data_IF_220328877415
#
_entry.id   IF_220328877415
#
_cell.length_a   1.000
_cell.length_b   1.000
_cell.length_c   1.000
_cell.angle_alpha   90.00
_cell.angle_beta   90.00
_cell.angle_gamma   90.00
#
_symmetry.space_group_name_H-M   'P 1'
#
loop_
_entity.id
_entity.type
_entity.pdbx_description
1 polymer ?
#
# COMPACT_ATOMS: atom_id res chain seq x y z
N UNK A 1 -2.79 48.49 34.45
CA UNK A 1 -3.15 47.11 33.87
C UNK A 1 -2.39 47.04 32.58
N UNK A 2 -0.81 46.70 32.71
CA UNK A 2 0.01 46.38 31.12
C UNK A 2 -0.64 45.09 31.15
N UNK A 3 -0.91 44.77 29.76
CA UNK A 3 -0.76 43.57 28.84
C UNK A 3 0.38 42.85 29.06
N UNK A 4 0.56 41.13 29.21
CA UNK A 4 1.67 40.67 29.14
C UNK A 4 1.80 40.90 27.00
N UNK A 5 3.16 40.81 27.24
CA UNK A 5 3.42 41.14 25.72
C UNK A 5 3.88 39.00 25.49
N UNK A 6 3.47 38.90 23.97
CA UNK A 6 3.56 37.48 24.14
C UNK A 6 4.42 37.31 24.13
N UNK A 7 5.27 36.03 24.68
CA UNK A 7 6.65 35.62 24.55
C UNK A 7 6.83 35.03 22.78
N UNK A 8 7.99 35.89 22.48
CA UNK A 8 8.31 35.44 20.99
C UNK A 8 8.41 33.85 21.67
N UNK A 9 7.85 33.33 19.84
CA UNK A 9 7.98 31.50 19.69
C UNK A 9 9.29 32.15 19.44
N UNK A 10 10.10 31.00 19.95
CA UNK A 10 11.20 30.26 19.75
C UNK A 10 11.02 29.30 18.40
N UNK A 11 11.70 30.23 17.27
CA UNK A 11 11.78 29.30 16.03
C UNK A 11 13.17 28.64 16.45
N UNK A 12 12.52 27.44 16.92
CA UNK A 12 13.47 26.35 16.95
C UNK A 12 14.14 26.31 15.61
N UNK A 13 15.52 27.18 15.25
CA UNK A 13 16.26 27.02 14.08
C UNK A 13 17.13 25.76 13.99
N UNK A 14 16.40 24.59 13.55
CA UNK A 14 16.57 23.21 13.30
C UNK A 14 17.87 23.82 13.00
N UNK A 15 19.26 22.91 13.04
CA UNK A 15 20.36 23.68 12.67
C UNK A 15 20.01 22.75 10.94
N UNK A 16 21.45 23.66 10.17
CA UNK A 16 21.08 23.40 9.05
C UNK A 16 21.27 22.11 8.57
N UNK A 17 20.16 21.35 7.63
CA UNK A 17 20.21 20.25 7.33
C UNK A 17 21.16 20.36 6.43
N UNK A 18 22.34 19.75 6.78
CA UNK A 18 23.62 18.94 5.56
C UNK A 18 23.16 17.94 5.04
N UNK A 19 23.03 17.86 3.72
CA UNK A 19 22.67 16.06 3.06
C UNK A 19 22.91 14.61 3.95
N UNK A 20 24.40 14.86 4.50
CA UNK A 20 24.78 13.78 5.26
C UNK A 20 23.62 13.87 6.63
N UNK A 21 22.99 15.39 6.85
CA UNK A 21 22.19 14.44 8.80
C UNK A 21 20.59 14.80 8.21
N UNK A 22 20.08 14.37 7.41
CA UNK A 22 18.79 13.99 6.39
C UNK A 22 18.33 12.36 7.23
N UNK A 23 17.32 12.46 8.34
CA UNK A 23 17.15 10.88 8.59
C UNK A 23 16.39 10.04 7.48
N UNK A 24 16.58 9.18 7.58
CA UNK A 24 16.31 8.19 7.34
C UNK A 24 15.20 7.25 7.80
N UNK A 25 13.72 7.47 7.76
CA UNK A 25 12.52 7.01 8.46
C UNK A 25 12.16 5.80 7.17
N UNK A 26 11.50 4.83 8.14
CA UNK A 26 10.76 3.98 7.73
C UNK A 26 9.71 3.55 8.05
N UNK A 27 8.65 3.15 7.31
CA UNK A 27 7.50 2.53 7.79
C UNK A 27 7.14 0.80 7.93
N UNK A 28 7.15 0.48 8.42
CA UNK A 28 6.86 -1.00 8.45
C UNK A 28 6.05 -1.57 8.89
N UNK A 29 5.01 -2.52 8.39
CA UNK A 29 3.91 -2.81 8.48
C UNK A 29 3.76 -4.28 8.54
N UNK A 30 3.27 -4.70 9.97
CA UNK A 30 3.27 -6.22 10.11
C UNK A 30 1.28 -6.92 9.43
N UNK A 31 2.10 -8.39 9.31
CA UNK A 31 0.69 -9.11 8.20
C UNK A 31 -0.19 -9.04 9.31
N UNK A 32 -1.63 -9.65 8.99
CA UNK A 32 -2.91 -9.51 9.39
C UNK A 32 -4.29 -9.52 8.53
N UNK A 33 -4.01 -10.09 7.20
CA UNK A 33 -4.94 -9.87 6.46
C UNK A 33 -5.98 -8.36 6.19
N UNK A 34 -7.01 -8.74 6.18
CA UNK A 34 -7.49 -7.29 5.88
C UNK A 34 -7.29 -6.61 7.04
N UNK A 35 -6.84 -6.81 8.27
CA UNK A 35 -6.91 -5.97 9.30
C UNK A 35 -5.95 -5.20 9.30
N UNK A 36 -4.62 -5.59 9.16
CA UNK A 36 -3.23 -5.34 8.64
C UNK A 36 -3.01 -4.17 7.10
N UNK A 37 -4.29 -4.34 6.47
CA UNK A 37 -4.62 -3.40 5.20
C UNK A 37 -5.25 -2.42 5.77
N UNK A 38 -6.59 -2.49 6.04
CA UNK A 38 -6.99 -1.16 6.64
C UNK A 38 -6.13 -0.21 7.79
N UNK A 39 -5.76 -1.57 8.78
CA UNK A 39 -4.45 -0.17 9.49
C UNK A 39 -3.59 0.57 8.98
N UNK A 40 -3.03 -0.20 7.49
CA UNK A 40 -1.88 0.72 7.08
C UNK A 40 -2.36 1.78 6.29
N UNK A 41 -3.72 1.51 5.87
CA UNK A 41 -4.02 2.58 4.49
C UNK A 41 -4.47 3.73 5.61
N UNK A 42 -5.27 3.43 7.09
CA UNK A 42 -5.76 4.67 8.02
C UNK A 42 -4.74 5.28 8.24
N UNK A 43 -3.45 4.85 9.00
CA UNK A 43 -1.59 4.83 9.01
C UNK A 43 -1.63 5.74 8.34
N UNK A 44 -1.27 5.46 6.85
CA UNK A 44 -1.09 6.34 6.10
C UNK A 44 -1.80 7.70 5.83
N UNK A 45 -3.11 7.64 5.57
CA UNK A 45 -4.31 8.58 5.66
C UNK A 45 -3.55 9.76 6.93
N UNK A 46 -3.30 9.36 7.83
CA UNK A 46 -3.50 10.29 9.46
C UNK A 46 -1.64 10.77 8.70
N UNK A 47 -0.93 10.17 8.45
CA UNK A 47 0.59 10.46 8.05
C UNK A 47 0.40 12.16 7.48
N UNK A 48 -0.24 11.48 6.31
CA UNK A 48 -0.76 13.08 5.45
C UNK A 48 -0.99 14.09 5.70
N UNK A 49 -2.45 14.01 6.72
CA UNK A 49 -2.86 14.76 6.98
C UNK A 49 -2.04 15.69 8.32
N UNK A 50 -0.80 15.03 8.31
CA UNK A 50 0.37 15.81 9.54
C UNK A 50 1.60 16.37 8.97
N UNK A 51 1.39 15.99 7.39
CA UNK A 51 2.37 16.05 6.14
C UNK A 51 3.74 15.66 6.91
N UNK A 52 3.76 14.03 7.37
CA UNK A 52 4.69 13.34 7.56
C UNK A 52 4.81 12.01 6.74
N UNK A 53 3.95 12.40 6.05
CA UNK A 53 4.11 11.43 4.73
C UNK A 53 5.23 11.34 3.73
N UNK A 54 5.51 12.91 3.52
CA UNK A 54 6.98 13.13 2.77
C UNK A 54 8.04 12.92 3.73
N UNK A 55 8.26 12.94 4.31
CA UNK A 55 9.62 12.62 5.20
C UNK A 55 9.81 11.09 5.24
N UNK A 56 9.03 10.41 4.74
CA UNK A 56 9.09 8.68 4.75
C UNK A 56 10.06 8.18 3.39
N UNK A 57 11.01 7.62 3.80
CA UNK A 57 11.92 7.30 2.68
C UNK A 57 11.84 5.50 2.47
N UNK A 58 11.20 4.66 3.15
CA UNK A 58 10.77 3.55 2.92
C UNK A 58 9.90 3.10 3.40
N UNK A 59 8.71 2.41 2.36
CA UNK A 59 7.57 1.54 2.88
C UNK A 59 7.55 0.08 2.90
N UNK A 60 7.97 -0.66 3.87
CA UNK A 60 7.81 -1.97 3.81
C UNK A 60 6.79 -2.46 4.70
N UNK A 61 6.13 -3.86 3.92
CA UNK A 61 5.19 -4.66 4.52
C UNK A 61 4.95 -5.83 4.35
N UNK A 62 4.45 -6.87 5.23
CA UNK A 62 4.17 -8.32 4.70
C UNK A 62 2.42 -8.33 4.86
N UNK A 63 2.60 -10.27 3.59
CA UNK A 63 0.83 -10.53 3.81
C UNK A 63 0.08 -9.18 3.53
N UNK A 64 -0.95 -8.84 4.19
CA UNK A 64 -2.22 -8.62 4.46
C UNK A 64 -1.63 -7.00 3.98
N UNK A 65 -0.78 -6.20 4.50
CA UNK A 65 -0.45 -4.71 4.43
C UNK A 65 0.28 -4.33 2.71
N UNK A 66 0.73 -5.56 2.30
CA UNK A 66 1.19 -5.60 0.76
C UNK A 66 -0.30 -5.96 0.06
N UNK A 67 -1.58 -6.30 0.50
CA UNK A 67 -2.96 -5.82 -0.35
C UNK A 67 -2.42 -3.68 -0.63
N UNK A 68 -2.09 -3.32 0.86
CA UNK A 68 -3.10 -1.63 0.72
C UNK A 68 -1.80 -1.60 -0.09
N UNK A 69 -0.50 -1.47 0.23
CA UNK A 69 0.47 -1.38 -0.83
C UNK A 69 0.45 -1.36 -2.49
N UNK A 70 0.00 -2.59 -3.12
CA UNK A 70 -0.52 -3.16 -4.07
C UNK A 70 -1.41 -1.86 -4.57
N UNK A 71 -2.35 -1.14 -4.22
CA UNK A 71 -3.51 -0.16 -4.55
C UNK A 71 -3.12 0.68 -4.59
N UNK A 72 -1.91 1.46 -3.51
CA UNK A 72 -1.23 2.47 -3.31
C UNK A 72 -0.44 2.90 -4.69
N UNK A 73 0.55 1.37 -5.08
CA UNK A 73 1.68 1.92 -6.06
C UNK A 73 1.14 1.56 -7.78
N UNK A 74 -0.24 1.59 -7.48
CA UNK A 74 -0.71 1.69 -8.91
C UNK A 74 -1.01 2.73 -9.42
N UNK A 75 -0.71 3.75 -8.96
CA UNK A 75 -0.78 4.98 -9.21
C UNK A 75 0.29 5.84 -8.60
N UNK A 76 0.89 6.61 -9.71
CA UNK A 76 2.50 7.37 -9.75
C UNK A 76 2.05 8.29 -8.27
N UNK A 77 0.61 8.95 -8.73
CA UNK A 77 0.03 10.17 -8.08
C UNK A 77 -0.90 10.02 -6.59
N UNK A 78 -0.42 8.12 -5.97
CA UNK A 78 -1.01 7.73 -5.08
C UNK A 78 -0.77 8.53 -3.96
N UNK A 79 -0.06 9.46 -3.00
CA UNK A 79 -0.12 10.19 -2.54
C UNK A 79 -1.18 11.60 -2.15
N UNK A 80 -1.50 11.55 -3.33
CA UNK A 80 -2.45 13.05 -3.59
C UNK A 80 -3.74 12.36 -3.23
N UNK A 81 -3.86 10.65 -4.06
CA UNK A 81 -4.96 9.78 -3.96
C UNK A 81 -5.46 8.88 -2.99
N UNK A 82 -4.45 9.34 -1.51
CA UNK A 82 -4.58 8.49 0.03
C UNK A 82 -6.04 8.11 -0.03
N UNK A 83 -6.66 9.56 0.35
CA UNK A 83 -8.08 9.85 0.82
C UNK A 83 -8.93 9.33 -0.02
N UNK A 84 -8.80 9.04 -1.38
CA UNK A 84 -10.04 8.44 -2.29
C UNK A 84 -9.66 7.03 -2.42
N UNK A 85 -8.66 6.38 -1.82
CA UNK A 85 -8.24 4.90 -1.77
C UNK A 85 -9.00 4.55 -0.43
N UNK A 86 -8.92 5.24 0.56
CA UNK A 86 -9.26 4.87 1.90
C UNK A 86 -11.16 5.08 1.66
N UNK A 87 -11.59 5.72 0.82
CA UNK A 87 -12.83 5.92 0.81
C UNK A 87 -13.34 4.34 -0.14
N UNK A 88 -12.65 4.39 -1.07
CA UNK A 88 -13.27 3.33 -2.11
C UNK A 88 -12.68 1.84 -1.61
N UNK A 89 -12.26 1.48 -0.61
CA UNK A 89 -11.66 0.72 0.22
C UNK A 89 -12.99 0.86 1.51
N UNK A 90 -13.45 1.52 2.11
CA UNK A 90 -14.52 1.70 3.08
C UNK A 90 -15.47 1.15 2.77
N UNK A 91 -15.65 1.77 1.17
CA UNK A 91 -17.12 1.32 0.40
C UNK A 91 -17.11 -0.22 -0.10
N UNK A 92 -15.90 -0.38 -0.53
CA UNK A 92 -15.95 -2.43 -0.83
C UNK A 92 -15.75 -2.98 0.12
N UNK A 93 -15.53 -2.90 1.14
CA UNK A 93 -15.81 -3.71 2.59
C UNK A 93 -17.14 -3.34 3.08
N UNK A 94 -18.15 -2.67 2.72
CA UNK A 94 -19.39 -2.33 3.76
C UNK A 94 -20.60 -2.89 2.33
N UNK A 95 -19.76 -2.36 1.17
CA UNK A 95 -21.35 -2.64 -0.23
C UNK A 95 -20.26 -3.56 -1.00
N UNK A 96 -19.08 -4.01 -1.54
CA UNK A 96 -19.06 -5.47 -1.85
C UNK A 96 -19.85 -6.37 -2.06
N UNK A 97 -20.14 -6.69 -3.37
CA UNK A 97 -21.07 -7.68 -3.92
C UNK A 97 -19.68 -8.73 -4.47
N UNK A 98 -19.97 -9.66 -3.70
CA UNK A 98 -19.59 -11.10 -4.30
C UNK A 98 -19.74 -11.90 -5.84
N UNK A 99 -18.94 -11.45 -6.58
CA UNK A 99 -19.28 -12.03 -7.91
C UNK A 99 -18.44 -13.40 -7.95
N UNK A 100 -19.40 -14.80 -7.15
CA UNK A 100 -18.93 -15.99 -7.29
C UNK A 100 -18.43 -16.57 -8.47
N UNK A 101 -19.70 -16.30 -9.25
CA UNK A 101 -19.20 -16.90 -11.38
C UNK A 101 -17.94 -16.45 -11.54
N UNK A 102 -17.65 -15.01 -11.61
CA UNK A 102 -16.42 -14.60 -12.24
C UNK A 102 -15.15 -15.36 -11.52
N UNK A 103 -15.26 -15.37 -10.37
CA UNK A 103 -13.84 -15.95 -9.50
C UNK A 103 -13.57 -17.55 -9.53
N UNK A 104 -14.96 -18.22 -9.65
CA UNK A 104 -14.93 -20.06 -10.06
C UNK A 104 -14.40 -20.11 -11.48
N UNK A 105 -14.86 -18.92 -12.61
CA UNK A 105 -14.29 -18.91 -13.72
C UNK A 105 -12.94 -18.69 -13.94
N UNK A 106 -12.23 -18.07 -13.33
CA UNK A 106 -11.08 -17.70 -13.20
C UNK A 106 -9.98 -18.66 -12.34
N UNK A 107 -10.56 -19.18 -11.14
CA UNK A 107 -9.81 -20.21 -10.30
C UNK A 107 -10.04 -21.79 -11.97
N UNK A 108 -11.16 -21.82 -12.46
CA UNK A 108 -11.06 -22.85 -13.31
C UNK A 108 -9.87 -22.96 -14.41
N UNK A 109 -10.01 -21.60 -15.04
CA UNK A 109 -9.14 -21.08 -16.32
C UNK A 109 -7.84 -21.40 -15.69
N UNK A 110 -6.93 -20.66 -13.97
CA UNK A 110 -6.15 -20.89 -13.56
C UNK A 110 -5.56 -22.64 -13.61
N UNK A 111 -6.62 -23.12 -13.14
CA UNK A 111 -6.01 -24.71 -13.53
C UNK A 111 -5.75 -25.18 -14.53
N UNK A 112 -6.06 -24.89 -15.67
CA UNK A 112 -5.28 -25.45 -17.13
C UNK A 112 -3.70 -25.24 -16.53
N UNK A 113 -3.18 -24.35 -15.72
CA UNK A 113 -1.73 -24.34 -15.80
C UNK A 113 -0.57 -24.78 -15.02
N UNK A 114 0.21 -25.03 -15.57
CA UNK A 114 1.37 -26.44 -15.05
C UNK A 114 1.53 -25.88 -13.69
N UNK A 115 1.45 -24.57 -13.24
CA UNK A 115 1.65 -23.67 -11.86
C UNK A 115 0.66 -23.82 -11.01
N UNK A 116 -0.38 -24.24 -11.23
CA UNK A 116 -1.36 -23.74 -10.59
C UNK A 116 -1.30 -24.58 -9.21
N UNK A 117 -1.56 -23.91 -8.25
CA UNK A 117 -1.63 -24.17 -6.46
C UNK A 117 -2.81 -23.57 -5.67
N UNK A 118 -2.70 -24.30 -4.31
CA UNK A 118 -4.12 -23.23 -3.83
C UNK A 118 -3.65 -22.19 -3.36
N UNK A 119 -2.47 -20.94 -3.77
CA UNK A 119 -2.26 -19.63 -3.68
C UNK A 119 -3.50 -19.26 -4.82
N UNK A 120 -3.47 -19.89 -5.96
CA UNK A 120 -4.62 -19.20 -6.88
C UNK A 120 -5.78 -19.43 -6.67
N UNK A 121 -6.28 -20.33 -5.94
CA UNK A 121 -7.27 -20.76 -5.40
C UNK A 121 -7.79 -19.59 -4.37
N UNK A 122 -6.85 -18.99 -3.80
CA UNK A 122 -6.84 -18.42 -2.52
C UNK A 122 -6.47 -16.79 -3.37
N UNK A 123 -6.22 -15.99 -4.44
CA UNK A 123 -6.11 -15.34 -5.01
C UNK A 123 -7.06 -14.96 -5.90
N UNK A 124 -7.84 -15.60 -6.39
CA UNK A 124 -9.17 -15.72 -6.65
C UNK A 124 -10.20 -14.98 -5.81
N UNK A 125 -10.03 -16.27 -4.66
CA UNK A 125 -11.13 -15.77 -4.11
C UNK A 125 -10.50 -14.71 -2.75
N UNK A 126 -9.63 -14.20 -2.16
CA UNK A 126 -9.16 -13.32 -1.65
C UNK A 126 -9.29 -11.92 -2.10
N UNK A 127 -8.36 -12.19 -2.88
CA UNK A 127 -7.84 -11.00 -3.80
C UNK A 127 -8.71 -10.10 -4.63
N UNK A 128 -9.62 -10.87 -5.78
CA UNK A 128 -11.21 -10.42 -6.61
C UNK A 128 -12.25 -9.73 -5.72
N UNK A 129 -12.07 -10.59 -4.22
CA UNK A 129 -13.03 -10.10 -3.25
C UNK A 129 -12.71 -8.67 -3.00
N UNK A 130 -11.64 -8.27 -2.41
CA UNK A 130 -10.55 -7.31 -1.06
C UNK A 130 -10.24 -6.39 -2.16
N UNK A 131 -9.60 -6.28 -3.16
CA UNK A 131 -9.18 -5.52 -4.81
C UNK A 131 -9.77 -5.28 -5.77
N UNK A 132 -10.83 -6.03 -6.09
CA UNK A 132 -11.53 -5.63 -7.16
C UNK A 132 -12.40 -4.53 -7.84
N UNK A 133 -11.76 -3.41 -7.04
CA UNK A 133 -11.88 -1.68 -7.39
C UNK A 133 -10.47 -1.48 -7.06
N UNK A 134 -9.31 -2.12 -6.68
CA UNK A 134 -8.26 -1.18 -6.15
C UNK A 134 -7.13 -1.71 -7.65
N UNK A 135 -7.33 -2.94 -8.06
CA UNK A 135 -6.60 -3.79 -9.09
C UNK A 135 -7.23 -4.29 -10.00
N UNK A 136 -8.00 -4.05 -10.78
CA UNK A 136 -8.75 -3.82 -12.03
C UNK A 136 -6.92 -3.92 -12.72
N UNK A 137 -6.39 -4.73 -13.11
CA UNK A 137 -5.30 -5.43 -14.08
C UNK A 137 -3.71 -5.68 -13.55
N UNK A 138 -4.21 -6.11 -12.21
CA UNK A 138 -2.80 -7.50 -11.81
C UNK A 138 -2.42 -8.50 -13.07
N UNK A 139 -3.24 -8.70 -13.93
CA UNK A 139 -3.22 -9.30 -15.08
C UNK A 139 -2.43 -9.35 -16.14
N UNK A 140 -1.19 -8.45 -15.16
CA UNK A 140 0.06 -7.87 -16.96
C UNK A 140 1.36 -8.48 -15.91
N UNK A 141 1.21 -8.88 -14.21
CA UNK A 141 2.66 -9.73 -13.86
C UNK A 141 2.98 -10.92 -13.74
N UNK A 142 1.78 -12.08 -14.46
CA UNK A 142 1.89 -13.09 -14.56
C UNK A 142 2.53 -13.72 -15.53
N UNK A 143 2.97 -13.10 -17.03
CA UNK A 143 3.13 -13.09 -17.86
C UNK A 143 4.59 -13.80 -17.74
N UNK A 144 5.51 -15.24 -17.77
CA UNK A 144 6.76 -15.73 -17.69
C UNK A 144 7.49 -14.90 -19.20
N UNK A 145 7.68 -13.86 -19.17
CA UNK A 145 8.45 -13.84 -20.17
C UNK A 145 9.74 -14.06 -19.76
N UNK A 146 10.17 -15.59 -21.00
CA UNK A 146 11.22 -16.16 -20.94
C UNK A 146 12.47 -14.76 -21.14
N UNK A 147 13.52 -14.44 -20.69
CA UNK A 147 14.42 -13.74 -20.88
C UNK A 147 14.60 -12.23 -20.18
N UNK A 148 14.88 -12.83 -18.74
CA UNK A 148 15.62 -11.58 -18.24
C UNK A 148 15.86 -11.72 -16.50
N UNK A 149 16.50 -12.14 -16.10
CA UNK A 149 16.50 -11.64 -14.72
C UNK A 149 17.18 -10.86 -14.44
N UNK A 150 16.49 -10.17 -13.91
CA UNK A 150 17.18 -8.32 -12.59
C UNK A 150 17.47 -9.05 -11.37
N UNK A 151 18.49 -9.91 -11.50
CA UNK A 151 18.80 -9.88 -9.50
C UNK A 151 19.54 -8.69 -9.18
N UNK A 152 18.23 -8.28 -8.12
CA UNK A 152 18.56 -7.54 -6.84
C UNK A 152 19.57 -8.34 -6.13
N UNK A 153 20.97 -7.93 -6.49
CA UNK A 153 22.48 -8.91 -5.61
C UNK A 153 22.26 -7.90 -4.60
N UNK A 154 22.35 -8.13 -3.33
CA UNK A 154 22.75 -8.10 -2.43
C UNK A 154 24.35 -7.87 -2.33
N UNK A 155 24.53 -6.89 -2.73
CA UNK A 155 26.44 -6.71 -2.43
C UNK A 155 26.47 -6.86 -1.21
N UNK A 156 27.46 -7.82 -0.69
CA UNK A 156 28.38 -7.99 -0.06
C UNK A 156 29.53 -7.60 -0.17
#
# INVERSE_FOLDING_TARGET
>A
MTTPTPKSTEVCILPQMNSDNIPNIAVLASGGALRAMVALCGTLVELRKYNLLDCIMYLGGVSGSTWCMSGLYKNKDWVEKIEELEKCLHETLTQGKWETKKAIESVLEAAEDECYSLTDIWSYFIVHRLLNQVAVEAETYQKPHAGNYVSVGCSQ
#
